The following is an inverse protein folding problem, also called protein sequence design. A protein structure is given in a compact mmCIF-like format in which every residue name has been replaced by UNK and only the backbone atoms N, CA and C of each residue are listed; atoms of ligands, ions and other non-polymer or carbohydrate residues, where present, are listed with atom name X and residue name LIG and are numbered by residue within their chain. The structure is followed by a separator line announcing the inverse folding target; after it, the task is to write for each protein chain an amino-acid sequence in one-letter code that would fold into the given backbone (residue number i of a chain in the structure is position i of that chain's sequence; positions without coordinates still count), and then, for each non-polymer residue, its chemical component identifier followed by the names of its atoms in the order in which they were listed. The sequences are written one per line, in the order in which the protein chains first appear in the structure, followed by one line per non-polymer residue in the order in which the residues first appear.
data_IF_757196998986
#
_entry.id   IF_757196998986
#
_cell.length_a   1.000
_cell.length_b   1.000
_cell.length_c   1.000
_cell.angle_alpha   90.00
_cell.angle_beta   90.00
_cell.angle_gamma   90.00
#
_symmetry.space_group_name_H-M   'P 1'
#
loop_
_entity.id
_entity.type
_entity.pdbx_description
1 polymer ?
#
# COMPACT_ATOMS: atom_id res chain seq x y z
N UNK A 1 -58.72 -12.71 2.08
CA UNK A 1 -57.35 -13.45 2.13
C UNK A 1 -56.06 -12.52 1.39
N UNK A 2 -55.44 -11.80 2.27
CA UNK A 2 -54.13 -11.18 1.82
C UNK A 2 -52.94 -11.55 2.02
N UNK A 3 -52.13 -12.23 1.29
CA UNK A 3 -50.84 -12.73 1.39
C UNK A 3 -50.35 -11.61 0.98
N UNK A 4 -49.45 -11.12 2.40
CA UNK A 4 -48.24 -10.37 2.53
C UNK A 4 -47.32 -10.86 1.97
N UNK A 5 -46.70 -10.89 0.83
CA UNK A 5 -45.56 -11.06 0.52
C UNK A 5 -44.39 -10.35 0.63
N UNK A 6 -43.65 -10.92 1.60
CA UNK A 6 -42.38 -9.89 2.27
C UNK A 6 -41.45 -10.09 1.23
N UNK A 7 -40.94 -9.35 0.59
CA UNK A 7 -39.80 -9.90 -0.26
C UNK A 7 -38.65 -9.65 0.43
N UNK A 8 -37.97 -10.48 0.97
CA UNK A 8 -36.71 -10.05 1.36
C UNK A 8 -35.20 -10.30 0.29
N UNK A 9 -34.86 -8.89 0.51
CA UNK A 9 -34.27 -8.24 -0.42
C UNK A 9 -32.98 -8.83 0.37
N UNK A 10 -32.15 -9.93 0.29
CA UNK A 10 -30.94 -10.37 0.68
C UNK A 10 -29.87 -9.60 -0.11
N UNK A 11 -29.86 -8.59 0.64
CA UNK A 11 -28.70 -7.66 0.14
C UNK A 11 -27.38 -8.31 -0.01
N UNK A 12 -26.73 -9.19 -0.88
CA UNK A 12 -25.23 -9.84 -0.84
C UNK A 12 -24.43 -8.71 -0.73
N UNK A 13 -23.94 -8.31 0.85
CA UNK A 13 -23.13 -7.11 0.42
C UNK A 13 -21.61 -7.89 -0.06
N UNK A 14 -21.27 -8.50 -1.52
CA UNK A 14 -20.06 -8.72 -1.66
C UNK A 14 -19.10 -7.72 -0.91
N UNK A 15 -18.45 -8.29 -0.50
CA UNK A 15 -16.99 -7.51 -0.25
C UNK A 15 -15.90 -7.71 -1.37
N UNK A 16 -15.91 -7.19 -2.29
CA UNK A 16 -14.92 -7.21 -3.49
C UNK A 16 -13.83 -6.36 -2.92
N UNK A 17 -12.61 -6.91 -2.37
CA UNK A 17 -11.90 -6.62 -2.08
C UNK A 17 -10.96 -5.92 -3.39
N UNK A 18 -9.59 -4.94 -2.87
CA UNK A 18 -9.55 -4.63 -3.70
C UNK A 18 -8.13 -5.26 -3.72
N UNK A 19 -7.21 -5.41 -5.15
CA UNK A 19 -6.24 -5.93 -5.01
C UNK A 19 -4.90 -5.29 -5.97
N UNK A 20 -3.63 -5.36 -5.29
CA UNK A 20 -2.81 -4.11 -5.71
C UNK A 20 -1.28 -4.45 -5.23
N UNK A 21 -0.64 -4.27 -6.25
CA UNK A 21 0.88 -4.81 -5.84
C UNK A 21 1.98 -3.64 -6.40
N UNK A 22 2.97 -3.24 -5.82
CA UNK A 22 4.07 -2.37 -6.59
C UNK A 22 4.69 -3.40 -6.91
N UNK A 23 5.43 -2.93 -8.35
CA UNK A 23 6.04 -4.06 -9.30
C UNK A 23 7.41 -3.13 -9.78
N UNK A 24 7.33 -1.59 -9.77
CA UNK A 24 8.73 -1.02 -10.17
C UNK A 24 8.76 -0.07 -8.89
N UNK A 25 9.72 0.12 -8.06
CA UNK A 25 10.75 -0.55 -7.69
C UNK A 25 10.03 -2.24 -7.15
N UNK A 26 10.40 -3.36 -7.76
CA UNK A 26 9.59 -4.08 -7.03
C UNK A 26 9.77 -4.41 -5.42
N UNK A 27 8.03 -4.44 -5.29
CA UNK A 27 8.09 -4.76 -3.72
C UNK A 27 8.25 -6.43 -3.10
N UNK A 28 8.92 -6.56 -1.67
CA UNK A 28 9.05 -7.68 -0.96
C UNK A 28 8.43 -8.78 -1.37
N UNK A 29 6.85 -8.77 -1.38
CA UNK A 29 5.87 -9.77 -2.00
C UNK A 29 5.74 -10.21 -3.25
N UNK A 30 6.67 -9.46 -4.46
CA UNK A 30 6.72 -9.29 -5.33
C UNK A 30 8.06 -9.88 -6.28
N UNK A 31 8.75 -9.72 -5.35
CA UNK A 31 10.25 -10.05 -5.85
C UNK A 31 10.14 -11.10 -6.47
N UNK A 32 10.00 -12.60 -5.97
CA UNK A 32 10.20 -13.54 -6.77
C UNK A 32 9.69 -13.63 -8.11
N UNK A 33 8.67 -12.64 -8.35
CA UNK A 33 8.65 -12.65 -10.18
C UNK A 33 9.10 -12.45 -10.96
N UNK A 34 10.73 -11.50 -10.26
CA UNK A 34 11.72 -11.69 -11.28
C UNK A 34 13.22 -11.62 -10.64
N UNK A 35 13.52 -12.23 -9.62
CA UNK A 35 14.38 -13.03 -8.85
C UNK A 35 13.61 -14.77 -8.67
N UNK A 36 14.20 -15.71 -9.17
CA UNK A 36 13.76 -16.87 -8.76
C UNK A 36 14.33 -17.34 -7.80
N UNK A 37 15.41 -16.75 -7.01
CA UNK A 37 15.83 -16.94 -5.89
C UNK A 37 15.42 -16.28 -4.25
N UNK A 38 13.98 -15.52 -4.95
CA UNK A 38 12.83 -15.35 -3.51
C UNK A 38 12.22 -16.23 -3.32
N UNK A 39 11.36 -15.98 -1.93
CA UNK A 39 10.59 -16.81 -1.56
C UNK A 39 9.35 -16.72 -2.10
N UNK A 40 8.43 -17.23 -3.32
CA UNK A 40 7.12 -17.14 -3.95
C UNK A 40 6.47 -16.56 -2.83
N UNK A 41 5.33 -15.47 -3.46
CA UNK A 41 4.14 -15.22 -2.85
C UNK A 41 3.06 -14.83 -3.70
N UNK A 42 2.13 -16.45 -3.33
CA UNK A 42 1.19 -16.11 -4.97
C UNK A 42 0.15 -15.09 -4.68
N UNK A 43 0.00 -14.69 -3.64
CA UNK A 43 -0.93 -13.50 -3.09
C UNK A 43 -0.26 -12.16 -2.54
N UNK A 44 0.77 -12.05 -3.39
CA UNK A 44 1.76 -10.73 -3.42
C UNK A 44 0.77 -9.55 -3.63
N UNK A 45 -0.49 -9.60 -4.04
CA UNK A 45 -1.52 -8.64 -4.45
C UNK A 45 -2.41 -7.94 -3.38
N UNK A 46 -2.42 -8.93 -2.31
CA UNK A 46 -3.31 -9.11 -0.49
C UNK A 46 -2.41 -8.69 0.53
N UNK A 47 -2.09 -7.34 0.07
CA UNK A 47 -1.08 -6.84 1.53
C UNK A 47 -2.03 -5.75 1.94
N UNK A 48 -3.49 -6.00 2.26
CA UNK A 48 -4.37 -5.17 2.48
C UNK A 48 -4.81 -5.49 3.92
N UNK A 49 -3.68 -4.77 4.83
CA UNK A 49 -3.22 -4.73 6.36
C UNK A 49 -4.31 -5.82 7.14
N UNK A 50 -4.56 -7.29 6.53
CA UNK A 50 -5.17 -8.10 6.69
C UNK A 50 -6.86 -8.42 6.63
N UNK A 51 -7.46 -6.86 6.02
CA UNK A 51 -8.58 -6.54 5.21
C UNK A 51 -9.27 -5.83 5.96
N UNK A 52 -10.40 -5.20 5.25
CA UNK A 52 -11.17 -4.00 5.89
C UNK A 52 -11.33 -4.04 7.26
N UNK A 53 -11.99 -5.49 7.96
CA UNK A 53 -12.63 -5.55 9.46
C UNK A 53 -11.32 -5.61 9.84
N UNK A 54 -10.68 -6.08 9.85
CA UNK A 54 -9.61 -6.48 10.57
C UNK A 54 -8.55 -5.32 11.20
N UNK A 55 -8.30 -4.31 9.57
CA UNK A 55 -7.60 -2.79 9.75
C UNK A 55 -8.74 -1.98 10.82
N UNK A 56 -9.93 -1.57 10.91
CA UNK A 56 -10.81 -0.58 11.23
C UNK A 56 -10.79 -1.22 12.46
N UNK A 57 -11.91 -2.69 12.66
CA UNK A 57 -12.60 -3.18 13.99
C UNK A 57 -11.66 -3.72 14.97
N UNK A 58 -10.84 -4.68 14.15
CA UNK A 58 -10.12 -5.15 15.37
C UNK A 58 -8.73 -4.08 15.82
N UNK A 59 -8.03 -3.25 14.76
CA UNK A 59 -6.79 -2.81 15.45
C UNK A 59 -6.86 -1.59 15.56
N UNK A 60 -8.34 -0.72 15.00
CA UNK A 60 -8.21 0.95 15.06
C UNK A 60 -7.95 1.39 14.22
N UNK A 61 -7.30 0.93 13.22
CA UNK A 61 -6.93 1.65 11.69
C UNK A 61 -5.31 1.49 11.92
N UNK A 62 -5.02 0.78 12.39
CA UNK A 62 -3.28 0.21 12.56
C UNK A 62 -3.05 -0.99 11.81
N UNK A 63 -2.15 -0.73 10.57
CA UNK A 63 -1.35 -1.90 9.89
C UNK A 63 -0.06 -1.88 10.03
N UNK A 64 0.43 -3.65 9.38
CA UNK A 64 1.78 -3.43 9.47
C UNK A 64 2.26 -2.86 8.97
N UNK A 65 3.69 -2.36 8.94
CA UNK A 65 4.71 -1.26 8.04
C UNK A 65 4.66 -1.51 6.85
N UNK A 66 4.61 -2.74 6.75
CA UNK A 66 5.01 -3.11 5.14
C UNK A 66 3.43 -4.11 4.23
N UNK A 67 1.66 -3.90 5.08
CA UNK A 67 0.54 -4.39 3.94
C UNK A 67 0.42 -5.47 5.08
N UNK A 68 0.99 -6.49 5.86
CA UNK A 68 0.59 -7.28 6.86
C UNK A 68 -0.59 -7.00 8.07
N UNK A 69 -1.22 -8.06 8.63
CA UNK A 69 -1.77 -7.57 9.67
C UNK A 69 -1.03 -6.93 10.81
N UNK A 70 -1.63 -5.75 11.18
CA UNK A 70 -1.24 -5.37 12.82
C UNK A 70 -0.93 -6.22 13.83
N UNK A 71 -2.14 -7.50 13.84
CA UNK A 71 -1.68 -7.96 15.13
C UNK A 71 -0.49 -9.45 14.63
N UNK A 72 -0.17 -9.09 13.89
CA UNK A 72 1.58 -10.71 13.46
C UNK A 72 2.05 -10.19 14.06
N UNK A 73 2.87 -11.22 14.57
CA UNK A 73 4.21 -11.32 15.23
C UNK A 73 5.37 -10.34 14.38
N UNK A 74 6.05 -9.71 15.20
CA UNK A 74 7.15 -8.53 14.53
C UNK A 74 8.33 -9.85 14.31
N UNK A 75 9.37 -9.36 13.43
CA UNK A 75 9.15 -9.00 12.19
C UNK A 75 8.10 -9.44 11.83
N UNK A 76 7.02 -8.78 10.76
CA UNK A 76 6.23 -9.39 10.48
C UNK A 76 6.88 -9.78 8.50
N UNK A 77 5.93 -11.05 8.19
CA UNK A 77 6.44 -11.35 6.95
C UNK A 77 6.87 -10.58 5.40
N UNK A 78 6.35 -9.74 5.79
CA UNK A 78 7.08 -8.15 4.68
C UNK A 78 7.77 -7.04 5.37
N UNK A 79 8.09 -7.18 6.34
CA UNK A 79 8.94 -6.37 7.33
C UNK A 79 10.26 -6.67 7.62
N UNK A 80 11.40 -5.91 7.41
CA UNK A 80 12.90 -6.42 7.25
C UNK A 80 12.72 -7.55 8.38
N UNK A 81 13.90 -8.80 8.13
CA UNK A 81 14.20 -9.63 8.81
C UNK A 81 12.66 -10.74 8.63
N UNK A 82 11.83 -10.50 7.96
CA UNK A 82 10.44 -11.34 8.01
C UNK A 82 10.94 -12.14 6.64
N UNK A 83 10.23 -13.05 6.45
CA UNK A 83 10.12 -14.03 5.32
C UNK A 83 10.61 -13.49 3.66
N UNK A 84 9.66 -12.55 3.74
CA UNK A 84 9.76 -11.80 2.13
C UNK A 84 10.75 -10.85 2.43
N UNK A 85 11.22 -10.18 3.37
CA UNK A 85 12.25 -8.81 3.74
C UNK A 85 13.37 -8.76 3.73
N UNK A 86 13.86 -9.81 3.06
CA UNK A 86 15.56 -10.17 2.45
C UNK A 86 16.41 -8.73 2.62
N UNK A 87 16.34 -7.77 2.73
CA UNK A 87 17.02 -6.68 2.43
C UNK A 87 17.43 -6.51 1.31
N UNK A 88 17.12 -7.10 -0.13
CA UNK A 88 18.04 -7.00 -1.18
C UNK A 88 17.35 -5.47 -2.13
N UNK A 89 18.29 -4.66 -2.30
CA UNK A 89 18.76 -3.68 -2.73
C UNK A 89 17.71 -3.69 -4.46
N UNK A 90 16.75 -3.64 -4.67
CA UNK A 90 15.86 -3.58 -5.50
C UNK A 90 16.12 -2.44 -6.58
N UNK A 91 16.76 -1.44 -6.16
CA UNK A 91 16.63 0.19 -6.99
C UNK A 91 17.67 0.95 -6.46
N UNK A 92 18.67 1.35 -7.24
CA UNK A 92 19.67 2.47 -7.17
C UNK A 92 19.03 3.87 -7.90
N UNK A 93 19.21 5.22 -6.95
CA UNK A 93 18.72 6.42 -7.57
C UNK A 93 19.91 7.29 -6.59
N UNK A 94 19.61 8.64 -7.18
CA UNK A 94 20.40 9.61 -7.15
C UNK A 94 19.17 10.42 -6.20
N UNK A 95 19.96 11.39 -5.14
CA UNK A 95 19.37 12.48 -4.52
C UNK A 95 18.77 13.63 -5.38
N UNK A 96 16.75 13.86 -5.26
CA UNK A 96 16.19 14.39 -6.06
C UNK A 96 16.19 14.07 -8.05
N UNK A 97 16.31 12.37 -7.84
CA UNK A 97 16.22 11.88 -8.95
C UNK A 97 14.64 11.89 -9.24
N UNK A 98 14.08 11.77 -10.45
CA UNK A 98 12.60 11.27 -10.41
C UNK A 98 12.74 9.28 -10.53
N UNK A 99 12.24 8.94 -9.65
CA UNK A 99 12.07 7.73 -9.35
C UNK A 99 10.63 6.88 -10.12
N UNK A 100 11.00 5.78 -11.15
CA UNK A 100 10.02 5.47 -11.89
C UNK A 100 9.07 4.35 -10.26
N UNK A 101 7.98 4.26 -10.64
CA UNK A 101 7.64 3.50 -9.68
C UNK A 101 6.01 2.71 -11.00
N UNK A 102 6.04 1.73 -10.67
CA UNK A 102 4.50 1.00 -11.45
C UNK A 102 3.73 0.01 -10.26
N UNK A 103 2.40 0.26 -10.17
CA UNK A 103 1.70 -0.01 -9.46
C UNK A 103 0.58 -0.96 -10.08
N UNK A 104 0.31 -1.96 -10.23
CA UNK A 104 -0.40 -2.77 -10.65
C UNK A 104 -1.60 -3.41 -9.51
N UNK A 105 -3.19 -2.78 -10.41
CA UNK A 105 -4.37 -3.04 -9.57
C UNK A 105 -4.60 -3.96 -10.45
N UNK A 106 -5.19 -5.18 -9.80
CA UNK A 106 -5.95 -6.72 -10.50
C UNK A 106 -7.49 -6.18 -9.79
N UNK A 107 -8.26 -5.82 -8.79
CA UNK A 107 -8.83 -4.95 -8.74
C UNK A 107 -9.21 -3.67 -8.32
N UNK A 108 -9.70 -2.62 -9.04
CA UNK A 108 -9.20 -0.96 -8.55
C UNK A 108 -10.68 -0.53 -8.09
N UNK A 109 -10.19 -0.26 -7.01
CA UNK A 109 -11.71 0.41 -6.45
C UNK A 109 -11.49 2.09 -5.91
N UNK A 110 -10.45 2.36 -7.01
CA UNK A 110 -10.45 4.22 -6.80
C UNK A 110 -9.27 4.52 -5.99
N UNK A 111 -9.62 5.69 -5.46
CA UNK A 111 -8.80 5.77 -4.27
C UNK A 111 -7.71 6.65 -4.69
N UNK A 112 -6.34 6.57 -4.21
CA UNK A 112 -5.06 7.09 -4.25
C UNK A 112 -4.27 6.26 -3.86
N UNK A 113 -2.87 6.27 -4.42
CA UNK A 113 -1.81 6.26 -4.25
C UNK A 113 -0.95 7.31 -3.32
N UNK A 114 -0.25 7.16 -2.26
CA UNK A 114 0.90 7.70 -1.34
C UNK A 114 1.79 6.62 -1.30
N UNK A 115 3.36 7.70 -1.12
CA UNK A 115 4.44 6.90 -1.47
C UNK A 115 5.52 7.90 0.12
N UNK A 116 5.92 6.90 1.04
CA UNK A 116 6.47 7.16 1.76
C UNK A 116 8.26 6.39 1.57
N UNK A 117 8.86 7.27 2.45
CA UNK A 117 10.34 6.66 2.60
C UNK A 117 11.29 6.47 3.88
N UNK A 118 11.48 5.18 4.49
CA UNK A 118 12.07 5.74 5.69
C UNK A 118 13.67 4.70 5.44
N UNK A 119 14.29 5.63 6.10
CA UNK A 119 15.67 6.06 5.78
C UNK A 119 16.45 5.15 7.05
N UNK A 120 17.30 3.64 6.68
CA UNK A 120 17.36 2.97 7.73
C UNK A 120 19.12 3.44 8.61
N UNK A 121 19.74 4.06 7.26
CA UNK A 121 21.02 4.32 8.02
C UNK A 121 20.35 5.13 8.85
N UNK A 122 19.95 6.28 9.15
CA UNK A 122 19.46 7.31 10.43
C UNK A 122 18.76 6.53 11.58
N UNK A 123 17.61 5.78 10.94
CA UNK A 123 16.52 5.30 11.94
C UNK A 123 16.86 3.98 12.12
N UNK A 124 18.08 2.99 12.07
CA UNK A 124 18.38 1.61 12.27
C UNK A 124 17.39 0.39 11.84
N UNK A 125 16.00 1.00 11.70
CA UNK A 125 14.95 0.18 11.76
C UNK A 125 14.29 0.74 11.00
N UNK A 126 13.22 -0.02 10.60
CA UNK A 126 12.07 0.14 9.56
C UNK A 126 10.54 1.30 10.89
N UNK A 127 10.02 1.80 11.27
CA UNK A 127 8.90 2.24 12.32
C UNK A 127 8.08 3.05 11.14
N UNK A 128 6.70 3.54 11.90
CA UNK A 128 5.93 4.45 11.30
C UNK A 128 6.41 5.96 10.98
N UNK A 129 7.39 6.21 12.69
CA UNK A 129 8.34 7.51 13.04
C UNK A 129 9.36 7.72 11.40
N UNK A 130 9.88 6.57 10.97
CA UNK A 130 11.07 6.43 9.96
C UNK A 130 10.39 6.76 8.82
N UNK A 131 9.06 6.58 8.21
CA UNK A 131 7.96 6.69 7.34
C UNK A 131 7.84 8.16 7.38
N UNK A 132 6.93 8.61 8.13
CA UNK A 132 6.53 9.52 8.38
C UNK A 132 7.35 10.83 8.40
N UNK A 133 9.18 10.94 8.38
CA UNK A 133 10.27 11.16 8.21
C UNK A 133 10.22 12.24 6.22
N UNK A 134 9.81 11.25 5.99
CA UNK A 134 10.04 11.67 4.55
C UNK A 134 8.62 11.22 3.48
N UNK A 135 8.01 11.64 3.84
CA UNK A 135 7.05 11.62 2.45
C UNK A 135 7.19 12.26 0.82
N UNK A 136 6.69 11.14 -0.13
CA UNK A 136 7.35 11.54 -1.21
C UNK A 136 6.23 11.88 -1.98
N UNK A 137 6.90 12.95 -2.34
CA UNK A 137 5.80 13.80 -3.62
C UNK A 137 5.89 12.95 -5.16
N UNK A 138 4.46 13.16 -5.36
CA UNK A 138 4.69 12.89 -6.86
C UNK A 138 5.27 13.71 -7.95
N UNK A 139 5.99 13.36 -9.08
CA UNK A 139 7.19 14.37 -9.52
C UNK A 139 6.23 15.50 -10.11
N UNK A 140 4.55 15.41 -10.03
CA UNK A 140 3.87 16.94 -10.41
C UNK A 140 3.65 17.71 -8.89
N UNK A 141 4.59 17.08 -8.42
CA UNK A 141 4.35 18.06 -6.89
C UNK A 141 3.61 17.71 -6.23
N UNK A 142 2.49 16.84 -6.57
CA UNK A 142 1.17 16.41 -5.59
C UNK A 142 1.86 15.41 -4.31
N UNK A 143 1.13 15.19 -3.01
CA UNK A 143 1.04 14.17 -2.18
C UNK A 143 0.29 12.99 -2.42
N UNK A 144 -0.30 12.75 -3.27
CA UNK A 144 -0.88 12.05 -4.01
C UNK A 144 -1.39 11.44 -5.22
N UNK A 145 -1.43 10.16 -5.60
CA UNK A 145 -1.60 10.17 -7.39
C UNK A 145 -3.38 9.63 -6.74
N UNK A 146 -4.57 10.68 -7.51
CA UNK A 146 -5.90 10.12 -7.24
C UNK A 146 -6.03 9.22 -8.23
N UNK A 147 -6.36 8.07 -8.55
CA UNK A 147 -7.21 6.75 -9.35
C UNK A 147 -8.04 7.54 -9.94
N UNK A 148 -8.09 8.03 -11.50
CA UNK A 148 -8.92 7.95 -12.98
C UNK A 148 -9.76 7.04 -12.91
N UNK A 149 -10.13 6.02 -12.75
CA UNK A 149 -11.18 5.24 -12.80
C UNK A 149 -10.97 4.06 -12.10
N UNK A 150 -11.88 2.65 -12.32
CA UNK A 150 -11.95 1.43 -11.84
C UNK A 150 -10.96 0.46 -12.71
N UNK A 151 -10.90 1.00 -13.66
CA UNK A 151 -10.53 -0.18 -14.24
C UNK A 151 -9.07 -0.62 -13.94
N UNK A 152 -8.77 -1.85 -13.96
CA UNK A 152 -8.16 -2.78 -13.43
C UNK A 152 -6.64 -2.80 -14.38
N UNK A 153 -5.67 -2.17 -14.09
CA UNK A 153 -4.53 -2.01 -14.81
C UNK A 153 -3.55 -1.59 -14.34
N UNK A 154 -2.08 -1.40 -14.89
CA UNK A 154 -0.71 -0.52 -14.19
C UNK A 154 -0.87 0.96 -14.28
N UNK A 155 -0.33 1.10 -13.13
CA UNK A 155 -0.52 2.48 -13.37
C UNK A 155 1.47 3.02 -12.86
N UNK A 156 1.78 3.68 -13.96
CA UNK A 156 2.62 4.19 -14.23
C UNK A 156 3.20 5.52 -13.91
N UNK A 157 4.31 5.71 -12.68
CA UNK A 157 4.13 7.04 -12.11
C UNK A 157 5.48 7.48 -11.86
N UNK A 158 5.85 8.96 -11.44
CA UNK A 158 7.20 9.44 -11.14
C UNK A 158 7.48 9.82 -10.10
N UNK A 159 7.87 9.22 -9.12
CA UNK A 159 7.82 10.19 -7.83
C UNK A 159 9.22 10.77 -7.37
N UNK A 160 9.26 11.59 -6.60
CA UNK A 160 11.05 12.18 -6.93
C UNK A 160 11.29 11.68 -5.36
N UNK A 161 12.71 11.18 -5.65
CA UNK A 161 13.51 11.53 -4.39
C UNK A 161 13.87 11.98 -3.74
N UNK A 162 13.76 12.54 -2.07
CA UNK A 162 14.53 13.61 -1.30
C UNK A 162 15.35 14.13 -1.86
N UNK A 163 15.95 15.49 -2.08
CA UNK A 163 17.27 16.02 -2.75
C UNK A 163 18.08 15.74 -1.87
N UNK A 164 18.30 16.02 -0.27
CA UNK A 164 19.15 16.28 0.69
C UNK A 164 19.26 14.65 1.55
N UNK A 165 18.49 13.59 0.94
CA UNK A 165 18.51 12.48 1.60
C UNK A 165 19.86 11.53 0.55
N UNK A 166 20.66 10.92 1.43
CA UNK A 166 21.06 9.64 0.96
C UNK A 166 21.08 8.36 1.99
N UNK A 167 20.73 7.17 1.22
CA UNK A 167 20.69 5.93 2.28
C UNK A 167 21.43 4.84 1.34
N UNK A 168 22.45 4.11 2.16
CA UNK A 168 22.34 3.17 1.76
C UNK A 168 21.56 1.43 1.25
N UNK A 169 20.71 1.67 2.67
CA UNK A 169 19.46 1.17 3.01
C UNK A 169 18.31 2.13 2.91
N UNK A 170 17.61 2.21 1.99
CA UNK A 170 16.26 2.83 2.20
C UNK A 170 15.06 1.97 2.56
N UNK A 171 14.07 2.56 2.58
CA UNK A 171 12.61 1.25 2.51
C UNK A 171 11.40 2.45 1.93
N UNK A 172 11.28 2.02 0.45
CA UNK A 172 10.30 2.85 -0.28
C UNK A 172 8.66 2.33 -0.05
N UNK A 173 7.68 3.03 0.76
CA UNK A 173 6.40 1.65 0.69
C UNK A 173 5.81 2.82 -0.21
N UNK A 174 4.61 1.99 -0.96
CA UNK A 174 3.47 2.01 -1.59
C UNK A 174 2.45 2.31 -0.72
N UNK A 175 1.66 3.15 -0.38
CA UNK A 175 0.21 3.01 0.50
C UNK A 175 -1.29 3.49 -0.77
N UNK A 176 -1.80 2.18 -0.90
CA UNK A 176 -3.29 2.57 -1.33
C UNK A 176 -4.17 2.52 -0.96
N UNK A 177 -4.75 3.58 -0.84
CA UNK A 177 -6.60 3.46 -0.01
C UNK A 177 -7.12 3.82 -1.06
N UNK A 178 -8.25 2.79 -1.08
CA UNK A 178 -9.55 2.58 -2.07
C UNK A 178 -10.63 3.45 -1.46
N UNK A 179 -11.22 3.19 -2.07
CA UNK A 179 -12.31 4.24 -2.23
C UNK A 179 -13.76 3.93 -2.48
N UNK A 180 -13.89 2.52 -2.36
CA UNK A 180 -15.39 2.03 -2.61
C UNK A 180 -16.34 1.47 -0.93
N UNK A 181 -16.11 1.94 0.01
CA UNK A 181 -16.65 1.94 1.43
C UNK A 181 -17.55 2.94 1.22
N UNK A 182 -18.79 3.13 1.55
CA UNK A 182 -19.26 4.16 2.24
C UNK A 182 -19.18 4.92 3.63
N UNK A 183 -19.01 5.75 3.33
CA UNK A 183 -18.77 6.64 5.20
C UNK A 183 -19.10 8.22 5.47
N UNK A 184 -18.28 8.08 6.28
CA UNK A 184 -19.33 9.86 6.98
C UNK A 184 -17.43 10.28 6.31
N UNK A 185 -17.51 12.12 5.71
CA UNK A 185 -16.65 12.36 5.15
C UNK A 185 -16.52 13.95 6.09
N UNK A 186 -15.36 14.51 5.96
CA UNK A 186 -14.90 14.93 7.23
C UNK A 186 -16.10 16.66 7.02
N UNK A 187 -16.79 16.95 6.38
CA UNK A 187 -17.62 17.67 6.23
C UNK A 187 -19.27 17.61 6.86
N UNK A 188 -18.83 15.93 7.04
CA UNK A 188 -20.39 15.48 7.50
C UNK A 188 -21.23 15.10 6.84
N UNK A 189 -20.74 14.88 5.66
CA UNK A 189 -21.98 14.21 4.43
C UNK A 189 -21.47 12.54 4.32
N UNK A 190 -21.84 12.29 4.23
CA UNK A 190 -21.92 10.39 3.53
C UNK A 190 -21.73 10.20 1.65
N UNK A 191 -20.50 9.59 1.57
CA UNK A 191 -20.29 9.45 0.19
C UNK A 191 -19.69 7.75 0.26
N UNK A 192 -19.13 7.35 -1.16
CA UNK A 192 -18.51 6.44 -1.12
C UNK A 192 -17.32 7.23 -0.95
N UNK A 193 -15.58 6.32 -0.66
CA UNK A 193 -14.74 6.91 -0.65
C UNK A 193 -14.27 7.63 0.66
N UNK A 194 -15.19 8.17 1.54
CA UNK A 194 -15.46 8.37 2.56
C UNK A 194 -15.34 7.86 4.21
N UNK A 195 -14.40 8.26 5.02
CA UNK A 195 -14.12 7.37 5.95
C UNK A 195 -13.48 6.52 6.00
N UNK A 196 -13.56 5.46 6.92
CA UNK A 196 -12.67 4.54 7.04
C UNK A 196 -12.59 3.54 5.48
N UNK A 197 -11.64 3.12 4.82
CA UNK A 197 -11.44 2.78 3.51
C UNK A 197 -10.18 1.32 3.90
N UNK A 198 -10.58 0.45 2.63
CA UNK A 198 -9.34 -0.67 2.73
C UNK A 198 -8.02 -0.04 2.18
N UNK A 199 -7.51 -0.53 2.82
CA UNK A 199 -6.01 0.19 2.87
C UNK A 199 -4.58 -0.88 2.39
N UNK A 200 -3.81 -1.14 1.60
CA UNK A 200 -2.52 -1.67 1.01
C UNK A 200 -1.04 -0.96 1.16
N UNK A 201 -0.19 -1.69 1.58
CA UNK A 201 0.74 -1.45 1.98
C UNK A 201 2.20 -2.01 1.34
N UNK A 202 2.75 -1.96 0.41
CA UNK A 202 3.87 -2.39 0.18
C UNK A 202 5.43 -1.98 0.38
N UNK A 203 6.31 -2.97 0.18
CA UNK A 203 7.71 -2.27 0.80
C UNK A 203 8.87 -2.58 0.07
N UNK A 204 9.76 -1.44 -0.69
CA UNK A 204 10.46 -2.11 -1.67
C UNK A 204 12.17 -1.63 -0.87
N UNK A 205 12.99 -2.40 -0.86
CA UNK A 205 14.31 -2.09 -0.69
C UNK A 205 14.91 -0.90 -1.75
N UNK A 206 15.30 0.01 -1.28
CA UNK A 206 16.21 0.74 -2.42
C UNK A 206 17.54 1.49 -1.46
N UNK A 207 18.03 1.83 -2.77
CA UNK A 207 19.07 2.93 -2.40
C UNK A 207 19.40 4.29 -3.40
N UNK A 208 19.80 5.72 -2.22
CA UNK A 208 19.97 6.78 -2.69
C UNK A 208 21.16 7.23 -2.41
N UNK A 209 22.31 7.55 -3.51
CA UNK A 209 23.69 7.14 -3.39
C UNK A 209 23.96 8.88 -4.26
#
# INVERSE_FOLDING_TARGET
MLKIFVLLCSVLITNVYGHGMMLEPVGRQSRWRYDSTAVPNYTDNELFCGGAFVLWQTYGGKCGLCGDSYGAAAPRPHELGGTYGAGVIVGKYSPGQNIPVSAKLTANHKGYFKFDLCNLDVFGKESEECFAANQIKISNGSDRYDLPSYDPQTFNLQIQAPRDLKCTHCVLRWTYVAANNWGTCEDGTSAAGCGPQETFKNCADIAIL
#
